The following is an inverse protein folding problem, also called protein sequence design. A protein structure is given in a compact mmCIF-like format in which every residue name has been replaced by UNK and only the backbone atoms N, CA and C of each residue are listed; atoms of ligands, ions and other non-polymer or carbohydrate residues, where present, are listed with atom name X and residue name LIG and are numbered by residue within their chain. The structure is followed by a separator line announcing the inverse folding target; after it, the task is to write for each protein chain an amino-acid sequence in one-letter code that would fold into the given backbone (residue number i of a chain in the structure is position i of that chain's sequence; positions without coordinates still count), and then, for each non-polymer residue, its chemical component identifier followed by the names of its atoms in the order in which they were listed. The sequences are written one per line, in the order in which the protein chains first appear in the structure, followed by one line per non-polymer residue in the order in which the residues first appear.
data_IF_788882325099
#
_entry.id   IF_788882325099
#
_cell.length_a   1.000
_cell.length_b   1.000
_cell.length_c   1.000
_cell.angle_alpha   90.00
_cell.angle_beta   90.00
_cell.angle_gamma   90.00
#
_symmetry.space_group_name_H-M   'P 1'
#
loop_
_entity.id
_entity.type
_entity.pdbx_description
1 polymer ?
#
# COMPACT_ATOMS: atom_id res chain seq x y z
N UNK A 1 -0.46 23.62 25.43
CA UNK A 1 -1.88 23.74 25.99
C UNK A 1 -2.09 21.99 25.75
N UNK A 2 -1.87 20.87 26.81
CA UNK A 2 -2.15 19.73 27.22
C UNK A 2 -3.53 19.32 26.70
N UNK A 3 -3.66 18.59 25.76
CA UNK A 3 -4.42 17.56 25.12
C UNK A 3 -4.59 16.13 25.51
N UNK A 4 -5.57 15.45 25.47
CA UNK A 4 -6.02 14.31 26.37
C UNK A 4 -7.30 13.72 24.94
N UNK A 5 -6.99 12.31 25.11
CA UNK A 5 -8.03 11.63 24.40
C UNK A 5 -7.65 10.34 24.75
N UNK A 6 -9.07 9.44 24.58
CA UNK A 6 -8.61 7.80 25.17
C UNK A 6 -8.12 7.00 23.96
N UNK A 7 -7.86 7.82 22.48
CA UNK A 7 -6.60 6.52 21.86
C UNK A 7 -6.09 7.65 21.02
N UNK A 8 -4.92 7.63 21.20
CA UNK A 8 -4.06 8.49 20.34
C UNK A 8 -3.55 7.73 19.18
N UNK A 9 -3.48 8.41 17.89
CA UNK A 9 -3.13 7.09 16.52
C UNK A 9 -1.60 8.31 15.66
N UNK A 10 -0.80 7.98 15.54
CA UNK A 10 0.39 8.01 14.99
C UNK A 10 0.84 7.70 13.77
N UNK A 11 0.33 8.21 12.85
CA UNK A 11 0.46 8.54 11.41
C UNK A 11 -0.97 8.59 10.41
N UNK A 12 -0.87 9.63 9.32
CA UNK A 12 -1.81 10.08 8.55
C UNK A 12 -2.11 9.67 7.51
N UNK A 13 -1.40 7.94 7.09
CA UNK A 13 -1.35 7.08 6.45
C UNK A 13 -2.72 6.14 6.00
N UNK A 14 -3.03 5.59 4.96
CA UNK A 14 -4.61 4.35 5.23
C UNK A 14 -4.56 3.80 6.14
N UNK A 15 -3.62 3.22 6.81
CA UNK A 15 -3.88 2.65 8.34
C UNK A 15 -4.32 3.44 9.24
N UNK A 16 -3.43 4.62 9.50
CA UNK A 16 -4.32 5.43 10.59
C UNK A 16 -5.13 6.20 10.58
N UNK A 17 -5.41 6.85 9.63
CA UNK A 17 -7.09 7.30 9.07
C UNK A 17 -7.88 6.21 8.99
N UNK A 18 -8.08 4.97 8.09
CA UNK A 18 -8.53 3.51 8.76
C UNK A 18 -9.59 3.77 10.11
N UNK A 19 -8.14 3.74 11.10
CA UNK A 19 -8.28 3.26 12.17
C UNK A 19 -9.07 4.30 13.08
N UNK A 20 -8.64 5.96 12.45
CA UNK A 20 -9.68 6.92 13.14
C UNK A 20 -11.17 6.58 12.95
N UNK A 21 -11.18 6.70 11.38
CA UNK A 21 -12.30 6.26 11.15
C UNK A 21 -13.54 5.10 11.62
N UNK A 22 -12.80 3.98 12.31
CA UNK A 22 -13.49 2.90 12.76
C UNK A 22 -14.06 3.25 14.37
N UNK A 23 -12.55 3.88 15.14
CA UNK A 23 -13.00 4.34 16.12
C UNK A 23 -14.43 5.35 16.80
N UNK A 24 -14.00 6.32 15.44
CA UNK A 24 -15.52 7.42 15.41
C UNK A 24 -16.40 6.45 15.19
N UNK A 25 -16.83 5.70 14.16
CA UNK A 25 -17.44 5.25 13.70
C UNK A 25 -18.66 4.27 15.34
N UNK A 26 -17.60 3.81 16.32
CA UNK A 26 -17.84 2.94 17.34
C UNK A 26 -18.19 3.84 18.48
N UNK A 27 -17.77 5.53 18.54
CA UNK A 27 -17.96 6.34 19.28
C UNK A 27 -16.90 6.46 20.84
N UNK A 28 -15.70 6.34 20.04
CA UNK A 28 -14.01 5.76 21.01
C UNK A 28 -13.55 7.54 20.55
N UNK A 29 -13.20 8.04 21.63
CA UNK A 29 -12.56 9.36 21.53
C UNK A 29 -11.14 9.42 20.79
N UNK A 30 -10.94 9.65 19.95
CA UNK A 30 -9.77 9.82 19.26
C UNK A 30 -9.18 10.83 18.58
N UNK A 31 -7.83 11.42 18.79
CA UNK A 31 -6.28 11.99 18.23
C UNK A 31 -5.81 11.08 17.14
N UNK A 32 -5.32 11.89 16.03
CA UNK A 32 -4.60 11.18 14.99
C UNK A 32 -3.96 12.62 14.83
N UNK A 33 -1.96 12.21 14.66
CA UNK A 33 -1.06 12.93 14.62
C UNK A 33 -0.12 12.50 13.28
N UNK A 34 -0.10 14.10 12.42
CA UNK A 34 0.77 13.22 11.10
C UNK A 34 2.15 14.52 11.53
N UNK A 35 3.19 13.74 10.87
CA UNK A 35 4.18 14.74 10.73
C UNK A 35 4.20 15.53 9.33
N UNK A 36 3.22 15.22 8.63
CA UNK A 36 4.10 15.76 7.27
C UNK A 36 2.03 16.20 7.20
N UNK A 37 2.26 16.03 5.81
CA UNK A 37 0.42 15.95 5.38
C UNK A 37 0.03 14.45 5.00
N UNK A 38 -0.95 14.18 4.63
CA UNK A 38 -1.70 13.13 4.93
C UNK A 38 -1.19 12.23 3.56
N UNK A 39 -0.95 11.13 3.41
CA UNK A 39 -0.49 9.93 2.44
C UNK A 39 0.79 10.14 2.28
N UNK A 40 1.68 11.09 2.71
CA UNK A 40 3.26 11.52 2.71
C UNK A 40 4.13 10.20 2.92
N UNK A 41 3.75 9.55 3.69
CA UNK A 41 4.61 7.66 3.28
C UNK A 41 3.96 7.34 2.16
N UNK A 42 3.76 5.63 2.32
CA UNK A 42 3.57 4.80 1.00
C UNK A 42 2.09 4.79 0.52
N UNK A 43 1.50 5.23 1.31
CA UNK A 43 -0.02 5.33 0.79
C UNK A 43 -0.17 6.18 -0.16
N UNK A 44 0.50 7.37 -0.23
CA UNK A 44 0.48 8.24 -1.55
C UNK A 44 1.67 7.82 -2.31
N UNK A 45 2.53 6.43 -2.25
CA UNK A 45 3.60 6.30 -2.83
C UNK A 45 3.66 4.96 -3.22
N UNK A 46 2.39 4.66 -3.81
CA UNK A 46 2.33 3.66 -4.69
C UNK A 46 1.36 3.84 -5.65
N UNK A 47 1.34 2.96 -6.79
CA UNK A 47 0.63 2.45 -7.96
C UNK A 47 -1.10 2.70 -8.26
N UNK A 48 -1.46 2.71 -7.50
CA UNK A 48 -3.31 2.79 -7.10
C UNK A 48 -3.86 2.08 -7.24
N UNK A 49 -3.06 0.56 -7.07
CA UNK A 49 -3.94 -0.70 -7.63
C UNK A 49 -4.76 -1.27 -6.46
N UNK A 50 -6.26 -1.34 -6.69
CA UNK A 50 -6.94 -2.14 -6.10
C UNK A 50 -7.01 -3.51 -6.58
N UNK A 51 -5.96 -4.37 -5.75
CA UNK A 51 -5.93 -5.73 -6.10
C UNK A 51 -7.18 -6.56 -6.00
N UNK A 52 -7.38 -7.36 -7.16
CA UNK A 52 -8.59 -8.90 -6.77
C UNK A 52 -7.56 -9.83 -5.88
N UNK A 53 -6.25 -9.52 -5.68
CA UNK A 53 -5.53 -10.85 -4.67
C UNK A 53 -5.00 -11.70 -5.89
N UNK A 54 -5.19 -11.75 -7.58
CA UNK A 54 -4.22 -12.65 -8.51
C UNK A 54 -3.48 -12.48 -8.16
N UNK A 55 -2.44 -11.66 -8.19
CA UNK A 55 -0.83 -11.64 -8.04
C UNK A 55 -0.87 -12.13 -6.91
N UNK A 56 -1.00 -12.86 -5.78
CA UNK A 56 -0.36 -13.77 -4.85
C UNK A 56 -1.49 -14.68 -4.82
N UNK A 57 -2.61 -14.92 -5.62
CA UNK A 57 -3.07 -16.08 -5.44
C UNK A 57 -2.04 -17.88 -5.38
N UNK A 58 -1.11 -17.59 -6.61
CA UNK A 58 -0.21 -18.93 -6.31
C UNK A 58 1.14 -19.22 -4.94
N UNK A 59 1.10 -17.73 -4.31
CA UNK A 59 2.34 -17.57 -3.81
C UNK A 59 1.80 -17.71 -2.21
N UNK A 60 0.66 -16.87 -2.23
CA UNK A 60 0.32 -16.04 -0.69
C UNK A 60 -0.89 -16.39 -0.84
N UNK A 61 -1.85 -17.67 -0.74
CA UNK A 61 -3.19 -17.76 -0.54
C UNK A 61 -4.03 -17.18 0.10
N UNK A 62 -3.86 -16.89 1.28
CA UNK A 62 -3.83 -15.75 2.49
C UNK A 62 -4.53 -14.47 2.16
N UNK A 63 -2.99 -13.97 1.62
CA UNK A 63 -3.04 -12.71 1.10
C UNK A 63 -4.18 -12.29 -0.34
N UNK A 64 -4.57 -13.29 -0.83
CA UNK A 64 -4.85 -13.33 -2.17
C UNK A 64 -6.93 -13.17 -1.49
N UNK A 65 -6.98 -14.07 -0.79
CA UNK A 65 -8.53 -13.90 -0.11
C UNK A 65 -8.63 -12.53 0.78
N UNK A 66 -7.89 -12.09 1.73
CA UNK A 66 -7.71 -10.56 2.47
C UNK A 66 -7.97 -9.49 1.38
N UNK A 67 -7.23 -9.34 -0.08
CA UNK A 67 -7.37 -8.79 -1.08
C UNK A 67 -9.17 -8.48 -1.96
N UNK A 68 -9.49 -9.62 -1.95
CA UNK A 68 -10.35 -10.07 -2.74
C UNK A 68 -11.31 -9.97 -1.94
N UNK A 69 -11.53 -9.72 -0.75
CA UNK A 69 -12.44 -9.44 0.63
C UNK A 69 -12.61 -7.84 0.45
N UNK A 70 -11.71 -7.17 0.66
CA UNK A 70 -11.30 -5.81 1.00
C UNK A 70 -12.00 -5.36 -0.36
N UNK A 71 -11.18 -5.76 -1.44
CA UNK A 71 -11.70 -5.00 -2.97
C UNK A 71 -13.65 -5.08 -2.79
N UNK A 72 -13.98 -6.22 -2.28
CA UNK A 72 -15.58 -6.34 -2.64
C UNK A 72 -15.94 -5.00 -2.09
N UNK A 73 -15.51 -4.97 -0.35
CA UNK A 73 -15.82 -4.13 0.81
C UNK A 73 -15.42 -2.79 0.23
N UNK A 74 -14.30 -2.54 -0.01
CA UNK A 74 -14.04 -0.66 -1.21
C UNK A 74 -14.93 -0.71 -1.64
N UNK A 75 -15.38 -1.50 -2.87
CA UNK A 75 -15.78 -1.29 -4.06
C UNK A 75 -17.57 -0.76 -3.50
N UNK A 76 -18.14 -1.62 -2.41
CA UNK A 76 -19.33 -0.94 -1.62
C UNK A 76 -18.91 0.39 -1.10
N UNK A 77 -18.19 0.55 0.07
CA UNK A 77 -18.28 1.78 1.16
C UNK A 77 -17.59 3.04 0.49
N UNK A 78 -16.71 2.88 -0.73
CA UNK A 78 -15.82 3.77 -1.19
C UNK A 78 -15.58 3.79 -2.96
N UNK A 79 -16.51 3.93 -3.70
CA UNK A 79 -17.28 3.63 -4.90
C UNK A 79 -15.92 4.54 -5.57
N UNK A 80 -16.50 5.85 -5.02
CA UNK A 80 -15.80 6.93 -5.78
C UNK A 80 -14.25 7.49 -5.45
N UNK A 81 -14.10 6.57 -4.87
CA UNK A 81 -12.39 6.59 -5.26
C UNK A 81 -11.66 5.32 -6.14
N UNK A 82 -12.42 4.83 -6.73
CA UNK A 82 -12.65 3.37 -7.33
C UNK A 82 -12.65 3.85 -9.18
N UNK A 83 -11.87 3.53 -9.92
CA UNK A 83 -12.07 3.57 -11.05
C UNK A 83 -12.53 1.94 -11.35
N UNK A 84 -13.36 1.33 -11.73
CA UNK A 84 -13.89 -0.08 -12.10
C UNK A 84 -12.91 -0.53 -13.34
N UNK A 85 -11.91 -0.44 -13.18
CA UNK A 85 -11.00 -0.81 -14.70
C UNK A 85 -10.98 -2.26 -15.11
N UNK A 86 -11.64 -3.27 -13.98
CA UNK A 86 -10.59 -4.60 -14.15
C UNK A 86 -9.40 -4.67 -14.41
N UNK A 87 -8.56 -6.07 -14.07
CA UNK A 87 -7.04 -6.09 -14.72
C UNK A 87 -7.18 -7.43 -15.76
N UNK A 88 -5.95 -7.44 -16.34
CA UNK A 88 -5.90 -8.56 -17.47
C UNK A 88 -4.35 -8.75 -16.76
N UNK A 89 -4.32 -9.92 -16.23
CA UNK A 89 -3.02 -10.93 -16.05
C UNK A 89 -2.72 -11.34 -17.90
N UNK A 90 -1.87 -10.87 -18.54
CA UNK A 90 -1.31 -11.26 -20.28
C UNK A 90 -0.05 -12.01 -19.71
N UNK A 91 0.10 -13.54 -20.43
CA UNK A 91 0.72 -14.23 -20.80
C UNK A 91 1.82 -14.42 -21.98
N UNK A 92 2.43 -14.05 -22.02
CA UNK A 92 3.97 -13.66 -22.96
C UNK A 92 4.38 -15.36 -23.63
N UNK A 93 4.70 -15.93 -24.50
CA UNK A 93 5.44 -16.61 -25.12
C UNK A 93 6.33 -17.58 -23.83
N UNK A 94 7.20 -16.94 -23.60
CA UNK A 94 8.44 -16.79 -22.63
C UNK A 94 7.54 -17.34 -20.97
N UNK A 95 6.28 -16.59 -20.49
CA UNK A 95 5.87 -16.96 -19.41
C UNK A 95 5.48 -18.20 -19.23
N UNK A 96 5.18 -18.72 -20.28
CA UNK A 96 4.81 -20.33 -20.53
C UNK A 96 3.15 -20.38 -20.22
N UNK A 97 2.49 -21.40 -20.90
CA UNK A 97 0.91 -21.83 -20.94
C UNK A 97 0.64 -22.46 -19.33
N UNK A 98 1.77 -23.24 -18.74
CA UNK A 98 1.64 -23.82 -17.52
C UNK A 98 1.05 -22.65 -16.03
N UNK A 99 1.63 -21.67 -16.00
CA UNK A 99 1.68 -21.00 -14.84
C UNK A 99 0.16 -20.31 -15.30
N UNK A 100 -0.44 -19.62 -16.02
CA UNK A 100 -1.72 -19.38 -16.41
C UNK A 100 -2.42 -20.17 -16.00
N UNK A 101 -2.60 -21.77 -16.31
CA UNK A 101 -3.57 -22.74 -15.88
C UNK A 101 -3.49 -22.87 -14.26
N UNK A 102 -2.14 -22.60 -13.54
CA UNK A 102 -2.30 -22.71 -12.50
C UNK A 102 -2.81 -21.41 -11.78
N UNK A 103 -2.35 -20.55 -12.42
CA UNK A 103 -3.22 -19.28 -12.00
C UNK A 103 -4.37 -18.80 -11.59
N UNK A 104 -5.23 -19.79 -12.63
CA UNK A 104 -6.76 -19.58 -12.65
C UNK A 104 -7.09 -20.50 -11.57
N UNK A 105 -6.60 -21.77 -11.68
CA UNK A 105 -6.95 -22.37 -10.27
C UNK A 105 -6.69 -21.83 -8.90
N UNK A 106 -5.53 -21.57 -8.84
CA UNK A 106 -5.25 -20.51 -7.70
C UNK A 106 -6.29 -19.62 -7.30
N UNK A 107 -6.76 -18.71 -8.24
CA UNK A 107 -7.47 -17.25 -8.29
C UNK A 107 -9.03 -18.36 -7.36
N UNK A 108 -9.21 -19.28 -8.35
CA UNK A 108 -10.99 -20.03 -8.56
C UNK A 108 -10.91 -20.38 -6.67
N UNK A 109 -9.46 -20.86 -6.01
CA UNK A 109 -9.45 -21.48 -4.97
C UNK A 109 -9.39 -20.18 -3.43
N UNK A 110 -8.56 -19.13 -4.58
CA UNK A 110 -9.34 -17.87 -3.50
C UNK A 110 -10.40 -17.38 -3.26
N UNK A 111 -11.25 -17.49 -4.26
CA UNK A 111 -12.28 -17.30 -4.03
C UNK A 111 -12.58 -16.04 -5.34
N UNK A 112 -11.66 -15.62 -6.07
CA UNK A 112 -10.84 -14.49 -7.34
C UNK A 112 -11.93 -15.02 -8.80
N UNK A 113 -13.11 -14.48 -9.38
CA UNK A 113 -13.26 -14.82 -10.44
C UNK A 113 -12.50 -14.49 -11.67
N UNK A 114 -12.23 -15.47 -12.21
CA UNK A 114 -11.37 -15.20 -13.30
C UNK A 114 -12.35 -15.58 -14.84
N UNK A 115 -11.87 -14.67 -15.81
CA UNK A 115 -12.25 -14.66 -17.67
C UNK A 115 -10.81 -14.99 -18.57
N UNK A 116 -10.30 -16.28 -18.16
CA UNK A 116 -9.82 -16.49 -19.76
C UNK A 116 -10.20 -15.92 -20.87
N UNK A 117 -9.06 -15.00 -21.39
CA UNK A 117 -9.15 -14.65 -23.21
C UNK A 117 -7.74 -15.32 -24.10
N UNK A 118 -8.46 -15.64 -24.87
CA UNK A 118 -7.56 -15.61 -26.10
C UNK A 118 -6.62 -14.57 -26.65
N UNK A 119 -5.72 -14.85 -27.17
CA UNK A 119 -5.02 -13.61 -27.79
C UNK A 119 -5.99 -12.28 -28.62
N UNK A 120 -6.61 -12.88 -29.37
CA UNK A 120 -7.21 -11.63 -29.97
C UNK A 120 -8.41 -11.33 -29.47
N UNK A 121 -9.18 -11.78 -28.38
CA UNK A 121 -10.22 -11.05 -27.78
C UNK A 121 -9.21 -10.14 -26.33
N UNK A 122 -7.98 -10.64 -26.03
CA UNK A 122 -7.30 -9.51 -25.23
C UNK A 122 -6.85 -8.54 -25.85
N UNK A 123 -6.49 -8.63 -27.62
CA UNK A 123 -5.78 -7.08 -28.19
C UNK A 123 -6.91 -6.27 -28.71
N UNK A 124 -8.46 -7.12 -28.27
CA UNK A 124 -9.27 -6.60 -29.10
C UNK A 124 -9.88 -5.28 -27.78
N UNK A 125 -9.37 -5.79 -26.20
CA UNK A 125 -9.70 -5.04 -25.44
C UNK A 125 -8.75 -4.38 -25.36
N UNK A 126 -7.80 -4.49 -25.21
CA UNK A 126 -6.37 -3.28 -25.20
C UNK A 126 -5.44 -3.58 -26.27
N UNK A 127 -5.73 -2.76 -27.33
CA UNK A 127 -5.12 -2.81 -28.43
C UNK A 127 -3.66 -2.55 -28.95
N UNK A 128 -3.32 -1.99 -27.76
CA UNK A 128 -1.44 -1.59 -26.92
C UNK A 128 -1.20 -2.98 -27.08
N UNK A 129 -1.58 -4.02 -26.56
CA UNK A 129 -0.74 -5.24 -26.18
C UNK A 129 0.34 -5.90 -27.12
N UNK A 130 1.79 -6.21 -27.00
CA UNK A 130 2.18 -7.15 -27.60
C UNK A 130 1.19 -7.66 -28.51
N UNK A 131 1.54 -8.07 -29.66
CA UNK A 131 0.71 -8.90 -30.59
C UNK A 131 1.14 -10.80 -30.62
N UNK A 132 2.39 -10.36 -30.40
CA UNK A 132 3.00 -12.03 -29.35
C UNK A 132 2.13 -12.56 -28.12
N UNK A 133 1.14 -11.81 -27.09
CA UNK A 133 0.71 -12.64 -26.50
C UNK A 133 0.09 -14.25 -26.77
N UNK A 134 0.18 -14.75 -26.13
CA UNK A 134 -0.52 -16.39 -25.93
C UNK A 134 -1.86 -15.80 -25.07
N UNK A 135 -1.98 -15.07 -24.56
CA UNK A 135 -3.27 -15.25 -23.82
C UNK A 135 -3.35 -14.40 -22.66
N UNK A 136 -4.59 -14.18 -22.44
CA UNK A 136 -4.87 -13.51 -21.16
C UNK A 136 -5.92 -13.62 -19.97
N UNK A 137 -6.09 -13.08 -19.00
CA UNK A 137 -6.60 -13.82 -17.86
C UNK A 137 -7.46 -12.51 -17.04
N UNK A 138 -8.75 -12.25 -17.51
CA UNK A 138 -9.29 -10.87 -16.42
C UNK A 138 -9.79 -11.54 -15.49
N UNK A 139 -9.71 -10.75 -14.61
CA UNK A 139 -9.62 -10.83 -13.10
C UNK A 139 -10.30 -8.83 -12.59
N UNK A 140 -11.18 -8.84 -11.33
CA UNK A 140 -11.84 -7.79 -10.77
C UNK A 140 -10.75 -6.78 -10.07
N UNK A 141 -9.28 -6.68 -10.92
CA UNK A 141 -8.48 -5.70 -10.15
C UNK A 141 -9.46 -4.08 -9.96
N UNK A 142 -8.62 -3.35 -10.47
CA UNK A 142 -9.08 -2.23 -10.32
C UNK A 142 -8.31 -0.60 -9.75
N UNK A 143 -8.20 0.61 -10.48
CA UNK A 143 -7.54 1.34 -10.37
C UNK A 143 -8.22 2.57 -9.00
N UNK A 144 -7.47 2.55 -7.90
CA UNK A 144 -7.99 3.37 -6.38
C UNK A 144 -7.18 4.77 -6.70
N UNK A 145 -7.69 5.86 -6.59
CA UNK A 145 -7.23 7.18 -6.22
C UNK A 145 -6.88 6.73 -4.29
N UNK A 146 -5.59 6.75 -3.97
CA UNK A 146 -5.02 6.68 -2.65
C UNK A 146 -5.33 7.96 -1.49
N UNK A 147 -5.18 8.89 -2.65
CA UNK A 147 -5.39 10.23 -1.83
C UNK A 147 -6.50 10.66 -1.00
N UNK A 148 -7.33 10.14 -2.07
CA UNK A 148 -9.25 10.90 -2.06
C UNK A 148 -9.61 9.47 -0.91
N UNK A 149 -9.18 8.79 -0.95
CA UNK A 149 -9.71 6.73 -0.03
C UNK A 149 -9.06 7.88 1.39
N UNK A 150 -7.69 8.57 1.92
CA UNK A 150 -7.36 8.61 2.89
C UNK A 150 -7.82 10.03 3.51
N UNK A 151 -8.06 10.89 2.59
CA UNK A 151 -8.40 12.40 3.13
C UNK A 151 -10.26 12.01 3.63
N UNK A 152 -10.44 11.29 3.09
CA UNK A 152 -12.12 10.51 2.58
C UNK A 152 -12.44 10.03 3.91
N UNK A 153 -11.90 9.00 4.59
CA UNK A 153 -11.84 8.02 6.02
C UNK A 153 -11.11 9.94 7.14
N UNK A 154 -10.42 10.17 6.54
CA UNK A 154 -10.03 11.63 7.61
C UNK A 154 -11.35 12.50 7.96
N UNK A 155 -11.80 12.87 7.37
CA UNK A 155 -12.67 13.50 6.82
C UNK A 155 -14.12 12.79 7.65
N UNK A 156 -14.64 11.87 7.16
CA UNK A 156 -15.38 10.85 7.94
C UNK A 156 -14.95 10.46 9.27
N UNK A 157 -13.82 10.52 9.96
CA UNK A 157 -13.62 10.67 11.38
C UNK A 157 -14.37 11.46 11.87
N UNK A 158 -13.83 13.09 11.31
CA UNK A 158 -13.75 14.39 12.00
C UNK A 158 -14.87 14.88 11.97
N UNK A 159 -15.92 14.45 11.50
CA UNK A 159 -17.56 14.45 11.27
C UNK A 159 -18.10 13.84 12.44
N UNK A 160 -17.29 13.09 12.88
CA UNK A 160 -18.36 12.01 13.98
C UNK A 160 -17.16 12.12 15.32
N UNK A 161 -16.35 13.33 15.43
CA UNK A 161 -15.71 13.70 16.37
C UNK A 161 -14.24 13.13 17.12
N UNK A 162 -13.43 12.46 15.96
CA UNK A 162 -12.29 12.52 15.76
C UNK A 162 -11.49 13.53 15.70
N UNK A 163 -10.39 14.12 16.14
CA UNK A 163 -9.24 15.00 16.03
C UNK A 163 -8.36 14.53 15.25
N UNK A 164 -7.63 15.65 13.89
CA UNK A 164 -6.80 14.94 13.64
C UNK A 164 -5.83 16.47 13.24
N UNK A 165 -4.30 16.08 13.45
CA UNK A 165 -3.80 17.31 13.53
C UNK A 165 -2.68 16.78 12.73
N UNK A 166 -2.62 17.36 11.34
CA UNK A 166 -1.22 17.31 10.47
C UNK A 166 -0.37 18.26 10.87
N UNK A 167 0.89 18.05 10.38
CA UNK A 167 2.36 18.56 10.33
C UNK A 167 2.81 18.82 11.93
N UNK A 168 2.10 17.84 12.96
CA UNK A 168 2.55 17.51 14.00
C UNK A 168 3.23 16.28 14.54
N UNK A 169 4.59 16.49 14.85
CA UNK A 169 5.35 15.63 15.08
C UNK A 169 5.67 15.04 16.18
N UNK A 170 5.61 13.69 16.47
CA UNK A 170 5.93 13.24 17.76
C UNK A 170 7.25 13.36 18.06
N UNK A 171 7.67 13.73 19.26
CA UNK A 171 9.24 13.71 19.21
C UNK A 171 9.76 12.74 20.38
N UNK A 172 8.95 12.47 21.42
CA UNK A 172 8.98 11.63 22.37
C UNK A 172 7.91 10.44 22.89
N UNK A 173 7.78 9.82 23.85
CA UNK A 173 6.41 9.03 23.97
C UNK A 173 6.54 9.48 26.33
N UNK A 174 5.34 9.47 26.44
CA UNK A 174 5.14 10.08 27.96
C UNK A 174 5.27 8.51 28.14
N UNK A 175 5.95 8.49 29.85
CA UNK A 175 6.18 7.19 30.28
C UNK A 175 5.20 7.80 31.67
N UNK A 176 4.26 6.48 32.46
CA UNK A 176 3.75 6.17 33.78
C UNK A 176 4.23 4.87 33.84
N UNK A 177 5.06 4.60 35.21
CA UNK A 177 5.67 3.50 35.44
C UNK A 177 5.96 2.87 33.61
N UNK A 178 5.47 2.09 34.21
CA UNK A 178 5.93 0.42 32.71
C UNK A 178 4.55 1.17 31.60
N UNK A 179 3.84 1.99 31.39
CA UNK A 179 2.73 2.72 30.55
C UNK A 179 3.02 3.78 29.86
N UNK A 180 2.71 3.70 28.61
CA UNK A 180 3.23 4.77 28.03
C UNK A 180 1.56 5.43 27.65
N UNK A 181 1.93 6.83 28.49
CA UNK A 181 0.32 7.40 28.91
C UNK A 181 0.40 8.39 27.60
N UNK A 182 1.33 8.67 27.14
CA UNK A 182 0.80 9.65 25.76
C UNK A 182 1.68 10.64 25.11
N UNK A 183 2.14 11.37 24.26
CA UNK A 183 3.33 11.50 23.54
C UNK A 183 3.29 13.34 23.99
N UNK A 184 4.94 13.62 23.55
CA UNK A 184 5.05 14.79 23.30
C UNK A 184 5.09 15.06 21.63
N UNK A 185 4.44 16.22 21.28
CA UNK A 185 4.58 16.62 20.01
C UNK A 185 5.68 18.32 19.82
N UNK A 186 6.07 18.21 18.37
CA UNK A 186 5.78 19.25 17.49
C UNK A 186 5.10 19.58 16.83
N UNK A 187 4.55 21.21 17.06
CA UNK A 187 3.72 21.47 15.85
C UNK A 187 5.23 22.18 14.56
N UNK A 188 5.00 21.09 13.45
CA UNK A 188 6.26 21.22 12.24
C UNK A 188 5.67 23.20 11.86
N UNK A 189 4.87 24.19 11.93
CA UNK A 189 5.01 25.27 11.48
C UNK A 189 4.89 26.34 12.19
N UNK A 190 4.70 26.13 13.88
CA UNK A 190 4.69 27.05 14.51
C UNK A 190 6.12 26.58 15.58
N UNK A 191 6.67 25.30 15.15
CA UNK A 191 7.47 24.89 16.76
C UNK A 191 7.18 24.93 17.78
N UNK A 192 6.12 25.00 17.98
CA UNK A 192 4.92 24.74 19.40
C UNK A 192 5.30 23.15 20.25
N UNK A 193 5.78 23.18 21.27
CA UNK A 193 5.75 21.85 21.76
C UNK A 193 4.54 21.80 23.03
N UNK A 194 4.09 20.67 22.49
CA UNK A 194 2.98 20.19 23.50
C UNK A 194 2.90 18.67 23.79
N UNK A 195 2.28 18.14 25.05
CA UNK A 195 1.93 17.22 25.61
C UNK A 195 0.08 16.53 24.90
N UNK A 196 0.09 15.44 24.52
CA UNK A 196 -0.64 14.71 24.48
C UNK A 196 -1.26 13.96 24.82
N UNK A 197 -1.86 13.49 26.36
CA UNK A 197 -2.23 12.08 26.96
C UNK A 197 -3.28 11.48 26.45
N UNK A 198 -3.01 10.06 26.61
CA UNK A 198 -3.57 8.98 26.04
C UNK A 198 -3.54 7.64 26.79
N UNK A 199 -4.59 7.28 26.98
CA UNK A 199 -4.91 5.57 27.18
C UNK A 199 -4.35 4.67 26.61
N UNK A 200 -4.69 4.74 25.09
CA UNK A 200 -3.82 4.15 24.34
C UNK A 200 -3.13 4.75 22.77
N UNK A 201 -1.64 4.25 22.82
CA UNK A 201 -0.74 5.30 21.57
C UNK A 201 -0.79 3.90 20.47
N UNK A 202 -1.23 3.67 19.43
CA UNK A 202 -1.47 3.49 18.10
C UNK A 202 -0.36 3.90 17.34
N UNK A 203 0.92 3.11 16.94
CA UNK A 203 1.94 3.32 16.37
C UNK A 203 1.41 3.28 14.87
N UNK A 204 1.05 3.38 13.54
CA UNK A 204 0.57 3.51 12.53
C UNK A 204 1.31 4.08 11.50
N UNK A 205 2.73 4.40 11.64
CA UNK A 205 3.49 5.38 11.05
C UNK A 205 4.30 4.33 10.15
N UNK A 206 4.01 3.23 9.81
CA UNK A 206 4.36 2.11 8.38
C UNK A 206 5.50 1.89 8.44
N UNK A 207 6.93 2.31 7.78
CA UNK A 207 7.78 2.48 7.47
C UNK A 207 8.73 2.66 8.48
N UNK A 208 8.11 4.35 9.26
CA UNK A 208 8.71 5.27 10.41
C UNK A 208 8.43 4.29 11.71
N UNK A 209 7.98 2.83 12.13
CA UNK A 209 7.58 1.86 12.91
C UNK A 209 8.41 2.16 14.11
N UNK A 210 9.80 1.49 13.84
CA UNK A 210 10.35 1.27 14.16
C UNK A 210 11.54 3.01 15.22
N UNK A 211 11.35 3.63 14.14
CA UNK A 211 11.20 5.73 14.41
C UNK A 211 10.54 5.29 16.14
N UNK A 212 9.22 5.36 16.36
CA UNK A 212 8.20 5.43 17.57
C UNK A 212 9.07 4.55 18.35
N UNK A 213 9.09 3.09 18.01
CA UNK A 213 9.24 2.20 18.77
C UNK A 213 10.63 2.41 19.63
N UNK A 214 11.78 2.87 18.65
CA UNK A 214 12.99 3.43 19.54
C UNK A 214 12.91 4.22 20.71
N UNK A 215 11.97 5.22 20.68
CA UNK A 215 11.63 5.89 21.96
C UNK A 215 10.95 5.04 23.16
N UNK A 216 10.48 3.91 23.09
CA UNK A 216 9.94 3.39 24.28
C UNK A 216 11.18 2.00 24.00
N UNK A 217 12.29 1.97 23.61
CA UNK A 217 13.79 0.81 24.28
C UNK A 217 12.91 -0.53 22.94
N UNK A 218 11.95 -0.06 22.03
CA UNK A 218 11.73 -1.80 21.59
C UNK A 218 11.84 -1.38 19.92
N UNK A 219 11.94 -2.65 19.11
CA UNK A 219 12.06 -2.68 17.92
C UNK A 219 12.05 -4.42 17.77
N UNK A 220 11.12 -3.94 16.13
CA UNK A 220 10.52 -5.43 15.62
C UNK A 220 10.88 -5.79 14.50
N UNK A 221 11.21 -6.87 13.53
CA UNK A 221 11.74 -7.05 12.33
C UNK A 221 10.84 -5.93 11.12
N UNK A 222 11.34 -5.47 10.85
CA UNK A 222 10.99 -4.72 9.92
C UNK A 222 11.59 -4.92 8.62
N UNK A 223 11.71 -4.77 7.10
CA UNK A 223 12.44 -5.16 6.35
C UNK A 223 11.87 -3.85 5.43
N UNK A 224 12.47 -2.96 5.07
CA UNK A 224 12.17 -1.71 4.03
C UNK A 224 12.38 -1.73 2.62
N UNK A 225 11.57 -1.68 1.84
CA UNK A 225 11.91 -1.73 0.33
C UNK A 225 11.04 -1.37 -0.14
N UNK A 226 12.40 0.01 -0.90
CA UNK A 226 11.23 0.44 -2.10
C UNK A 226 10.87 -0.38 -3.27
N UNK A 227 9.92 1.12 -3.48
CA UNK A 227 9.32 0.68 -5.14
C UNK A 227 9.50 1.77 -6.04
N UNK A 228 10.25 1.68 -7.08
CA UNK A 228 9.94 2.75 -8.03
C UNK A 228 9.46 3.16 -9.02
N UNK A 229 8.32 3.63 -9.22
CA UNK A 229 7.80 4.23 -10.41
C UNK A 229 7.65 5.17 -11.13
N UNK A 230 7.28 5.01 -12.45
CA UNK A 230 6.88 6.40 -13.61
C UNK A 230 5.52 6.48 -13.76
N UNK A 231 4.80 7.68 -14.43
CA UNK A 231 3.86 8.21 -14.60
C UNK A 231 4.66 8.61 -15.98
N UNK A 232 3.28 8.26 -17.08
CA UNK A 232 3.35 8.33 -18.13
C UNK A 232 2.61 9.30 -18.36
N UNK A 233 2.79 10.20 -19.98
CA UNK A 233 2.07 11.60 -20.56
C UNK A 233 0.34 11.39 -20.93
N UNK A 234 0.43 10.35 -21.03
CA UNK A 234 -0.64 9.49 -21.71
C UNK A 234 -1.47 8.79 -21.07
N UNK A 235 -2.27 7.97 -21.13
CA UNK A 235 -3.24 6.75 -20.85
C UNK A 235 -2.76 5.81 -21.39
N UNK A 236 -2.19 4.56 -20.67
CA UNK A 236 -1.66 3.18 -21.92
C UNK A 236 -2.72 2.36 -22.22
N UNK A 237 -3.52 2.56 -21.16
CA UNK A 237 -4.72 1.03 -21.20
C UNK A 237 -5.82 1.38 -20.17
N UNK A 238 -7.01 0.95 -20.89
CA UNK A 238 -7.94 0.97 -20.05
C UNK A 238 -8.50 0.18 -19.00
N UNK A 239 -7.61 -1.53 -19.03
CA UNK A 239 -7.47 -2.28 -17.50
C UNK A 239 -6.04 -1.96 -17.28
N UNK A 240 -5.87 -2.49 -16.16
CA UNK A 240 -4.62 -3.15 -15.06
C UNK A 240 -4.09 -4.12 -15.91
N UNK A 241 -2.80 -3.85 -15.95
CA UNK A 241 -1.84 -4.84 -17.00
C UNK A 241 -1.38 -5.49 -15.81
N UNK A 242 -1.14 -6.81 -15.79
CA UNK A 242 -0.42 -7.67 -14.75
C UNK A 242 0.48 -8.65 -15.85
N UNK A 243 1.63 -9.03 -15.95
CA UNK A 243 2.22 -9.89 -16.48
C UNK A 243 1.97 -11.90 -15.29
N UNK A 244 1.46 -12.25 -16.66
CA UNK A 244 0.92 -13.73 -15.96
C UNK A 244 2.34 -14.50 -15.47
N UNK A 245 3.03 -14.29 -15.02
CA UNK A 245 4.38 -15.16 -14.46
C UNK A 245 4.30 -14.63 -12.96
N UNK A 246 5.27 -16.22 -12.14
CA UNK A 246 5.35 -15.50 -10.75
C UNK A 246 6.08 -14.22 -10.85
N UNK A 247 5.49 -13.29 -9.70
CA UNK A 247 5.37 -11.73 -9.30
C UNK A 247 6.89 -11.48 -9.28
N UNK A 248 7.30 -10.70 -10.49
CA UNK A 248 8.73 -9.91 -10.45
C UNK A 248 8.79 -8.31 -11.01
N UNK A 249 9.39 -7.55 -10.56
CA UNK A 249 9.46 -6.13 -10.83
C UNK A 249 9.13 -6.16 -12.22
N UNK A 250 8.69 -4.71 -12.16
CA UNK A 250 8.35 -3.99 -13.50
C UNK A 250 7.29 -5.25 -14.17
N UNK A 251 5.96 -5.26 -13.35
CA UNK A 251 5.02 -6.32 -14.18
C UNK A 251 3.80 -5.61 -14.36
N UNK A 252 3.32 -4.04 -13.91
CA UNK A 252 2.15 -3.97 -13.54
C UNK A 252 2.44 -2.14 -14.17
N UNK A 253 1.17 -2.09 -15.10
CA UNK A 253 0.92 -0.88 -14.95
C UNK A 253 -0.68 -0.65 -15.22
N UNK A 254 -1.19 0.02 -14.22
CA UNK A 254 -1.78 0.72 -14.30
C UNK A 254 -2.62 2.09 -13.96
N UNK A 255 -4.13 2.47 -15.19
CA UNK A 255 -4.25 3.15 -15.39
C UNK A 255 -5.16 4.17 -14.35
N UNK A 256 -5.03 5.35 -14.52
CA UNK A 256 -5.25 6.61 -13.56
C UNK A 256 -5.46 7.82 -14.32
N UNK A 257 -6.76 7.92 -14.32
CA UNK A 257 -7.76 8.79 -15.07
C UNK A 257 -6.75 9.28 -16.58
N UNK A 258 -6.17 10.24 -16.80
CA UNK A 258 -5.48 10.76 -18.04
C UNK A 258 -3.87 9.95 -18.38
N UNK A 259 -3.58 9.81 -17.16
CA UNK A 259 -2.28 8.54 -17.51
C UNK A 259 -2.15 7.84 -17.32
N UNK A 260 -1.03 6.42 -16.81
CA UNK A 260 -0.86 5.37 -16.38
C UNK A 260 0.52 5.60 -15.44
N UNK A 261 0.09 4.55 -14.16
CA UNK A 261 1.40 4.50 -13.64
C UNK A 261 2.09 2.92 -13.87
N UNK A 262 3.12 3.28 -14.16
CA UNK A 262 4.14 1.31 -14.35
C UNK A 262 4.92 1.39 -13.25
N UNK A 263 5.10 -0.02 -13.03
CA UNK A 263 6.03 -0.15 -12.00
C UNK A 263 5.45 -1.65 -11.10
N UNK A 264 6.25 -1.92 -10.02
CA UNK A 264 6.88 -1.21 -9.51
C UNK A 264 8.86 -2.21 -9.19
N UNK A 265 9.53 -1.49 -9.11
CA UNK A 265 10.84 -2.04 -8.80
C UNK A 265 10.81 -2.85 -6.79
N UNK A 266 11.86 -3.61 -6.74
CA UNK A 266 12.18 -4.19 -5.44
C UNK A 266 13.17 -4.09 -4.66
N UNK A 267 13.75 -3.25 -4.19
CA UNK A 267 14.72 -2.72 -3.66
C UNK A 267 15.18 -2.65 -2.16
N UNK A 268 15.90 -3.56 -1.37
CA UNK A 268 16.78 -3.17 0.30
C UNK A 268 16.86 -1.27 0.19
N UNK A 269 15.87 -1.00 1.30
CA UNK A 269 16.24 0.13 1.29
C UNK A 269 16.42 0.34 3.07
N UNK A 270 17.20 1.48 3.54
CA UNK A 270 18.46 1.24 4.83
C UNK A 270 17.33 2.11 5.77
N UNK A 271 16.87 3.17 4.95
CA UNK A 271 15.84 4.54 5.50
C UNK A 271 14.44 4.57 5.02
N UNK A 272 13.43 4.71 5.64
CA UNK A 272 12.06 5.17 4.83
C UNK A 272 12.36 6.84 4.25
N UNK A 273 13.26 7.74 4.87
CA UNK A 273 13.57 9.16 3.80
C UNK A 273 14.15 9.08 2.56
N UNK A 274 15.04 7.99 2.57
CA UNK A 274 16.13 8.18 1.15
C UNK A 274 15.60 6.90 0.56
N UNK A 275 14.56 7.68 -0.89
CA UNK A 275 14.28 6.53 -1.92
C UNK A 275 14.04 7.36 -3.12
N UNK A 276 15.21 8.09 -3.66
CA UNK A 276 15.12 8.30 -4.89
C UNK A 276 15.38 7.14 -5.79
N UNK A 277 14.61 7.58 -7.16
CA UNK A 277 14.38 6.65 -8.06
C UNK A 277 16.15 7.01 -9.09
N UNK A 278 16.42 6.12 -9.35
CA UNK A 278 18.26 5.95 -9.95
C UNK A 278 17.60 5.55 -11.86
N UNK A 279 18.28 6.32 -12.72
CA UNK A 279 18.39 5.98 -13.79
C UNK A 279 18.30 4.40 -14.57
N UNK A 280 18.83 3.73 -13.58
CA UNK A 280 18.84 2.12 -14.11
C UNK A 280 17.56 1.54 -13.61
N UNK A 281 17.08 1.98 -12.48
CA UNK A 281 15.51 1.61 -12.14
C UNK A 281 14.60 2.13 -13.68
N UNK A 282 14.68 3.56 -13.57
CA UNK A 282 14.14 3.50 -14.87
C UNK A 282 14.22 2.81 -16.19
N UNK A 283 15.60 2.65 -16.71
CA UNK A 283 15.67 1.71 -17.99
C UNK A 283 15.03 0.11 -17.28
N UNK A 284 15.34 0.09 -16.44
CA UNK A 284 15.03 -1.76 -15.91
C UNK A 284 13.15 -1.69 -16.52
N UNK A 285 12.67 -0.77 -15.84
CA UNK A 285 11.01 -0.25 -15.89
C UNK A 285 10.47 -0.39 -17.04
N UNK A 286 11.06 0.02 -18.16
CA UNK A 286 10.87 0.74 -19.46
C UNK A 286 11.32 -0.26 -20.26
N UNK A 287 11.89 -0.97 -20.00
CA UNK A 287 12.69 -2.57 -20.64
C UNK A 287 11.40 -3.76 -20.40
N UNK A 288 11.19 -3.82 -19.26
CA UNK A 288 10.65 -4.57 -18.43
C UNK A 288 9.04 -4.94 -19.28
N UNK A 289 8.37 -3.34 -19.23
CA UNK A 289 7.06 -3.14 -19.43
C UNK A 289 6.35 -2.92 -20.71
N UNK A 290 7.74 -2.60 -21.61
CA UNK A 290 8.02 -2.86 -23.06
C UNK A 290 7.42 -4.18 -23.61
N UNK A 291 7.61 -5.39 -23.07
CA UNK A 291 7.27 -6.27 -23.21
C UNK A 291 5.93 -6.83 -23.35
N UNK A 292 4.95 -6.03 -22.14
CA UNK A 292 3.66 -6.12 -22.61
C UNK A 292 2.91 -5.31 -23.91
N UNK A 293 3.58 -4.01 -23.55
CA UNK A 293 3.56 -2.60 -25.08
C UNK A 293 4.40 -2.23 -25.10
N UNK A 294 4.86 -2.80 -26.65
CA UNK A 294 6.08 -2.48 -27.43
C UNK A 294 6.36 -0.76 -27.54
N UNK A 295 5.83 -0.47 -27.71
CA UNK A 295 5.56 1.42 -27.79
C UNK A 295 5.90 2.04 -26.98
N UNK A 296 5.78 1.67 -25.85
CA UNK A 296 6.30 1.97 -24.56
C UNK A 296 7.38 2.83 -24.18
N UNK A 297 8.53 2.19 -24.97
CA UNK A 297 9.70 2.82 -25.26
C UNK A 297 9.57 4.44 -26.16
N UNK A 298 8.44 4.51 -26.56
CA UNK A 298 8.69 6.01 -26.96
C UNK A 298 7.84 6.99 -26.65
N UNK A 299 7.50 6.36 -24.84
CA UNK A 299 6.27 7.42 -24.58
C UNK A 299 7.46 8.30 -23.65
N UNK A 300 7.11 9.42 -23.29
CA UNK A 300 7.38 10.31 -22.29
C UNK A 300 6.70 10.21 -21.02
N UNK A 301 7.76 10.13 -20.15
CA UNK A 301 7.05 10.44 -19.06
C UNK A 301 7.27 11.60 -18.26
N UNK A 302 6.09 12.28 -17.19
CA UNK A 302 5.76 13.31 -16.87
C UNK A 302 6.73 13.47 -15.17
N UNK A 303 6.92 12.08 -14.57
CA UNK A 303 7.47 11.91 -13.36
C UNK A 303 8.27 10.49 -13.13
N UNK A 304 8.49 10.55 -12.17
CA UNK A 304 9.70 9.17 -11.23
C UNK A 304 9.22 9.42 -9.99
N UNK A 305 8.74 8.49 -9.13
CA UNK A 305 8.79 8.29 -7.55
C UNK A 305 9.18 7.27 -7.00
N UNK A 306 9.14 6.91 -5.59
CA UNK A 306 9.52 6.22 -5.30
C UNK A 306 8.94 5.94 -3.70
N UNK A 307 8.14 4.72 -2.76
CA UNK A 307 8.04 4.60 -1.95
C UNK A 307 8.89 3.35 -1.21
N UNK A 308 8.26 3.47 0.03
CA UNK A 308 9.13 2.65 0.87
C UNK A 308 7.66 1.42 1.50
N UNK A 309 8.04 0.64 1.28
CA UNK A 309 7.10 -0.48 2.05
C UNK A 309 7.79 -0.99 3.17
N UNK A 310 6.99 -1.41 4.20
CA UNK A 310 7.27 -1.63 5.18
C UNK A 310 6.85 -3.28 5.02
N UNK A 311 8.01 -4.06 5.23
CA UNK A 311 7.52 -5.78 5.56
C UNK A 311 8.02 -6.35 6.66
N UNK A 312 7.01 -7.09 7.51
CA UNK A 312 7.29 -7.73 7.99
C UNK A 312 8.15 -8.94 8.37
N UNK A 313 9.61 -9.25 9.33
CA UNK A 313 10.15 -10.26 8.59
C UNK A 313 9.62 -11.42 8.78
N UNK A 314 9.34 -12.26 8.36
CA UNK A 314 9.41 -14.10 8.41
C UNK A 314 10.61 -14.04 8.49
N UNK A 315 11.27 -15.61 9.73
CA UNK A 315 12.30 -16.21 9.93
C UNK A 315 12.65 -16.76 8.65
N UNK A 316 12.47 -17.18 7.53
CA UNK A 316 12.79 -18.04 6.65
C UNK A 316 12.65 -17.24 5.18
N UNK A 317 12.76 -15.89 4.89
CA UNK A 317 12.63 -15.80 3.75
C UNK A 317 14.09 -14.77 3.19
N UNK A 318 14.72 -14.79 2.09
CA UNK A 318 15.56 -14.15 1.68
C UNK A 318 15.55 -13.27 0.48
N UNK A 319 14.34 -13.37 -0.04
CA UNK A 319 14.24 -12.61 -1.05
C UNK A 319 12.68 -11.93 -0.38
N UNK A 320 12.44 -10.25 -0.94
CA UNK A 320 11.59 -9.31 0.20
C UNK A 320 10.30 -9.25 -0.95
N UNK A 321 10.27 -10.32 -1.66
CA UNK A 321 8.83 -10.76 -2.78
C UNK A 321 8.12 -12.18 -2.02
N UNK A 322 8.86 -13.05 -1.33
CA UNK A 322 8.47 -13.94 -0.53
C UNK A 322 7.71 -13.57 0.65
N UNK A 323 8.22 -12.51 1.24
CA UNK A 323 7.79 -11.94 2.26
C UNK A 323 6.22 -11.74 2.28
N UNK A 324 5.49 -12.33 3.17
CA UNK A 324 3.83 -11.88 3.17
C UNK A 324 3.67 -10.67 3.23
N UNK A 325 2.81 -10.73 2.70
CA UNK A 325 1.85 -9.61 2.32
C UNK A 325 0.77 -8.88 3.69
N UNK A 326 0.64 -9.74 4.50
CA UNK A 326 -0.23 -9.61 5.81
C UNK A 326 0.18 -8.65 6.80
N UNK A 327 -0.14 -7.96 7.43
CA UNK A 327 -0.13 -6.99 8.79
C UNK A 327 -0.59 -7.72 9.84
N UNK A 328 0.37 -6.76 10.75
CA UNK A 328 0.20 -7.25 12.06
C UNK A 328 -0.18 -6.19 12.76
N UNK A 329 -1.12 -7.04 13.93
CA UNK A 329 -1.53 -5.69 15.25
C UNK A 329 -0.25 -5.87 16.68
N UNK A 330 0.30 -5.46 16.83
CA UNK A 330 1.40 -6.27 17.97
C UNK A 330 0.78 -5.02 19.23
N UNK A 331 0.65 -5.56 20.07
CA UNK A 331 0.20 -4.92 21.81
C UNK A 331 1.55 -5.52 22.40
N UNK A 332 2.37 -4.39 22.84
CA UNK A 332 3.29 -4.41 23.47
C UNK A 332 3.56 -4.95 24.70
N UNK A 333 2.36 -4.49 25.48
CA UNK A 333 2.01 -4.91 26.87
C UNK A 333 1.94 -6.07 26.90
N UNK A 334 1.21 -6.98 26.13
CA UNK A 334 0.90 -8.54 26.38
C UNK A 334 2.55 -9.38 25.89
N UNK A 335 3.38 -8.46 24.85
CA UNK A 335 4.72 -9.05 25.04
C UNK A 335 5.97 -8.78 25.71
N UNK A 336 5.54 -8.39 27.12
CA UNK A 336 6.61 -7.58 27.96
C UNK A 336 7.38 -6.43 27.86
N UNK A 337 6.38 -5.70 26.73
CA UNK A 337 6.49 -4.45 26.77
C UNK A 337 5.92 -3.18 27.57
N UNK A 338 6.05 -2.11 27.16
CA UNK A 338 5.25 -1.35 27.59
C UNK A 338 3.77 -1.58 27.41
N UNK A 339 2.60 -1.55 28.44
CA UNK A 339 1.03 -1.44 28.13
C UNK A 339 0.89 0.06 27.52
N UNK A 340 -0.42 -0.25 27.27
CA UNK A 340 -0.56 1.26 26.03
C UNK A 340 -0.17 1.84 25.48
N UNK A 341 0.86 0.93 24.49
CA UNK A 341 1.25 1.11 23.13
C UNK A 341 1.13 -0.26 22.38
N UNK A 342 0.52 -0.20 21.02
CA UNK A 342 0.32 -0.89 20.00
C UNK A 342 0.47 -0.16 19.21
N UNK A 343 1.06 -1.31 17.96
CA UNK A 343 1.77 -1.25 16.78
C UNK A 343 0.83 -1.90 15.49
N UNK A 344 0.72 -1.19 14.64
CA UNK A 344 -0.18 -1.57 13.54
C UNK A 344 0.85 -1.33 12.50
N UNK A 345 1.48 -2.84 11.69
CA UNK A 345 2.59 -2.56 10.12
C UNK A 345 2.35 -3.08 9.21
N UNK A 346 2.66 -3.20 8.38
CA UNK A 346 2.84 -4.47 7.15
C UNK A 346 1.62 -4.09 6.40
N UNK A 347 0.88 -5.05 5.47
CA UNK A 347 -0.15 -4.95 4.88
C UNK A 347 0.27 -4.22 3.33
N UNK A 348 -1.08 -4.04 2.85
CA UNK A 348 -1.16 -3.02 1.72
C UNK A 348 -2.03 -2.18 1.89
N UNK A 349 -2.30 -1.00 0.75
CA UNK A 349 -3.32 -0.07 0.78
C UNK A 349 -4.54 -0.10 1.37
N UNK A 350 -5.24 -1.27 0.99
CA UNK A 350 -6.31 -1.96 0.78
C UNK A 350 -6.85 -2.65 1.91
N UNK A 351 -6.07 -3.24 2.37
CA UNK A 351 -5.27 -4.23 3.76
C UNK A 351 -4.95 -3.86 5.14
#
# INVERSE_FOLDING_TARGET
MDLKTEVLIIGGGATGTGIARDLALRGIPSLLVEKGDFTSGASGRNQGLLHSGGRYAVNDPDAARECITENRILRRIAPHCIEPTDGLFVSLPEDGPEYRANFIRACGAAGIDTLPLSPREALSLEPRLNPRIIGAVQVPDGAIDPFTLVVENARDAESRGARILIHTEVTDLIRDGLRIAGVRVRDRITAEVFAIAATWVINATGAWANHILRMAGLQIGLTLSKGSMLITNTRLSERVLNRCRPPASGDIIVPNDTVSILGTTSLRAEDPEHYEVTPEEVTFLVDELSRMIPDLKGERFTRAYAGVRPLLQSEESCDDRTISRGFALIDHGSCSGPAGLVTITGGKLMT
#
